data_IF_435317840334
#
_entry.id   IF_435317840334
#
_cell.length_a   1.000
_cell.length_b   1.000
_cell.length_c   1.000
_cell.angle_alpha   90.00
_cell.angle_beta   90.00
_cell.angle_gamma   90.00
#
_symmetry.space_group_name_H-M   'P 1'
#
loop_
_entity.id
_entity.type
_entity.pdbx_description
1 polymer ?
2 non-polymer ?
3 non-polymer ?
4 water ?
#
# COMPACT_ATOMS: atom_id res chain seq x y z
N UNK A 1 23.55 6.62 5.69
CA UNK A 1 22.91 5.44 6.35
C UNK A 1 22.83 5.72 7.85
N UNK A 2 21.75 5.26 8.47
CA UNK A 2 21.51 5.47 9.90
C UNK A 2 22.48 4.65 10.75
N UNK A 3 22.67 5.07 12.00
CA UNK A 3 23.44 4.28 12.98
C UNK A 3 22.59 3.11 13.48
N UNK A 4 23.01 1.89 13.17
CA UNK A 4 22.25 0.65 13.44
C UNK A 4 23.22 -0.53 13.48
N UNK A 5 22.82 -1.68 14.02
CA UNK A 5 23.75 -2.82 13.97
C UNK A 5 24.04 -3.22 12.54
N UNK A 6 25.24 -3.70 12.28
CA UNK A 6 25.61 -4.17 10.93
C UNK A 6 24.83 -5.38 10.49
N UNK A 7 24.34 -6.16 11.44
CA UNK A 7 23.56 -7.31 11.11
C UNK A 7 22.56 -7.53 12.19
N UNK A 8 21.43 -8.08 11.79
CA UNK A 8 20.35 -8.46 12.70
C UNK A 8 19.85 -9.82 12.27
N UNK A 9 19.45 -10.64 13.23
CA UNK A 9 18.77 -11.91 12.93
C UNK A 9 17.84 -12.19 14.10
N UNK A 10 16.56 -11.90 13.89
CA UNK A 10 15.55 -12.07 14.92
C UNK A 10 15.33 -13.53 15.37
N UNK A 11 15.81 -14.50 14.59
CA UNK A 11 15.76 -15.89 15.01
C UNK A 11 16.60 -16.11 16.25
N UNK A 12 17.73 -15.39 16.33
CA UNK A 12 18.63 -15.50 17.47
C UNK A 12 18.02 -14.92 18.72
N UNK A 13 16.97 -14.11 18.56
CA UNK A 13 16.29 -13.52 19.70
C UNK A 13 15.03 -14.29 20.06
N UNK A 14 14.79 -15.41 19.42
CA UNK A 14 13.63 -16.23 19.73
C UNK A 14 12.32 -15.59 19.30
N UNK A 15 12.36 -14.76 18.26
CA UNK A 15 11.18 -14.02 17.82
C UNK A 15 10.59 -14.56 16.53
N UNK A 16 11.13 -15.66 15.99
CA UNK A 16 10.65 -16.19 14.72
C UNK A 16 10.18 -17.63 14.91
N UNK A 17 8.95 -17.92 14.53
CA UNK A 17 8.38 -19.27 14.68
C UNK A 17 8.89 -20.17 13.58
N UNK A 18 8.60 -21.46 13.67
CA UNK A 18 8.96 -22.40 12.63
C UNK A 18 8.42 -21.95 11.25
N UNK A 19 9.18 -22.29 10.22
CA UNK A 19 8.82 -22.07 8.85
C UNK A 19 7.58 -22.88 8.52
N UNK A 20 6.63 -22.24 7.87
CA UNK A 20 5.36 -22.84 7.51
C UNK A 20 5.35 -23.22 6.03
N UNK A 21 4.39 -24.08 5.68
CA UNK A 21 4.22 -24.57 4.32
C UNK A 21 2.84 -24.21 3.83
N UNK A 22 2.76 -23.27 2.87
CA UNK A 22 1.45 -22.81 2.41
C UNK A 22 0.76 -23.78 1.43
N UNK A 23 1.51 -24.70 0.85
CA UNK A 23 0.94 -25.62 -0.13
C UNK A 23 0.37 -24.87 -1.30
N UNK A 24 -0.73 -25.37 -1.86
CA UNK A 24 -1.23 -24.80 -3.11
C UNK A 24 -2.34 -23.81 -2.81
N UNK A 25 -2.13 -23.00 -1.79
CA UNK A 25 -3.05 -21.94 -1.42
C UNK A 25 -2.20 -20.70 -1.33
N UNK A 26 -2.62 -19.63 -2.02
CA UNK A 26 -1.83 -18.41 -2.14
C UNK A 26 -1.93 -17.52 -0.93
N UNK A 27 -1.62 -18.06 0.22
CA UNK A 27 -1.86 -17.37 1.46
C UNK A 27 -0.57 -16.80 2.02
N UNK A 28 0.40 -16.53 1.15
CA UNK A 28 1.67 -15.96 1.60
C UNK A 28 1.48 -14.67 2.40
N UNK A 29 0.52 -13.86 1.98
CA UNK A 29 0.22 -12.59 2.60
C UNK A 29 -0.15 -12.81 4.07
N UNK A 30 -0.84 -13.91 4.35
CA UNK A 30 -1.30 -14.23 5.70
C UNK A 30 -0.16 -14.77 6.54
N UNK A 31 0.68 -15.61 5.95
CA UNK A 31 1.93 -16.00 6.60
C UNK A 31 2.84 -14.84 6.92
N UNK A 32 3.02 -13.94 5.96
CA UNK A 32 3.83 -12.75 6.15
C UNK A 32 3.32 -11.90 7.31
N UNK A 33 1.99 -11.71 7.35
CA UNK A 33 1.36 -10.92 8.41
C UNK A 33 1.52 -11.57 9.78
N UNK A 34 1.16 -12.85 9.90
CA UNK A 34 1.24 -13.49 11.22
C UNK A 34 2.68 -13.57 11.70
N UNK A 35 3.61 -13.81 10.78
CA UNK A 35 5.05 -13.80 11.11
C UNK A 35 5.48 -12.52 11.79
N UNK A 36 5.07 -11.39 11.22
CA UNK A 36 5.42 -10.09 11.78
C UNK A 36 4.83 -9.94 13.18
N UNK A 37 3.58 -10.37 13.33
CA UNK A 37 2.88 -10.19 14.60
C UNK A 37 3.45 -11.13 15.67
N UNK A 38 3.82 -12.34 15.25
CA UNK A 38 4.45 -13.33 16.12
C UNK A 38 5.64 -12.73 16.84
N UNK A 39 6.43 -11.97 16.11
CA UNK A 39 7.61 -11.33 16.69
C UNK A 39 7.23 -10.31 17.76
N UNK A 40 6.20 -9.51 17.48
CA UNK A 40 5.77 -8.47 18.40
C UNK A 40 5.17 -9.06 19.67
N UNK A 41 4.39 -10.12 19.50
CA UNK A 41 3.86 -10.91 20.61
C UNK A 41 4.95 -11.44 21.57
N UNK A 42 5.99 -12.04 21.02
CA UNK A 42 7.15 -12.43 21.80
C UNK A 42 7.82 -11.24 22.49
N UNK A 43 8.06 -10.17 21.75
CA UNK A 43 8.63 -8.98 22.35
C UNK A 43 7.76 -8.46 23.51
N UNK A 44 6.45 -8.44 23.34
CA UNK A 44 5.55 -7.95 24.39
C UNK A 44 5.25 -8.92 25.55
N UNK A 45 5.10 -10.20 25.25
CA UNK A 45 4.66 -11.17 26.27
C UNK A 45 5.74 -12.17 26.70
N UNK A 46 6.82 -12.26 25.93
CA UNK A 46 7.88 -13.21 26.21
C UNK A 46 7.61 -14.59 25.64
N UNK A 47 6.43 -14.79 25.05
CA UNK A 47 6.05 -16.10 24.51
C UNK A 47 6.04 -16.12 22.99
N UNK A 48 6.70 -17.14 22.43
CA UNK A 48 6.72 -17.34 21.00
C UNK A 48 5.64 -18.35 20.62
N UNK A 49 4.68 -17.87 19.85
CA UNK A 49 3.47 -18.63 19.54
C UNK A 49 3.15 -18.41 18.08
N UNK A 50 3.04 -19.49 17.31
CA UNK A 50 2.57 -19.38 15.93
C UNK A 50 1.10 -18.95 15.91
N UNK A 51 0.82 -17.97 15.06
CA UNK A 51 -0.52 -17.40 14.94
C UNK A 51 -1.19 -17.97 13.69
N UNK A 52 -2.51 -17.89 13.67
CA UNK A 52 -3.30 -18.57 12.65
C UNK A 52 -3.38 -17.81 11.34
N UNK A 53 -2.55 -18.21 10.36
CA UNK A 53 -2.69 -17.80 8.99
C UNK A 53 -4.07 -18.13 8.44
N UNK A 54 -4.61 -19.27 8.85
CA UNK A 54 -5.93 -19.71 8.39
C UNK A 54 -7.02 -18.74 8.81
N UNK A 55 -6.92 -18.22 10.02
CA UNK A 55 -7.81 -17.22 10.56
C UNK A 55 -7.85 -16.01 9.61
N UNK A 56 -6.71 -15.60 9.10
CA UNK A 56 -6.70 -14.48 8.14
C UNK A 56 -7.34 -14.90 6.82
N UNK A 57 -7.02 -16.10 6.36
CA UNK A 57 -7.52 -16.56 5.05
C UNK A 57 -9.05 -16.60 5.08
N UNK A 58 -9.58 -17.08 6.21
CA UNK A 58 -11.01 -17.33 6.35
C UNK A 58 -11.77 -16.07 6.74
N UNK A 59 -11.11 -15.13 7.41
CA UNK A 59 -11.82 -14.06 8.09
C UNK A 59 -11.47 -12.64 7.64
N UNK A 60 -10.25 -12.39 7.17
CA UNK A 60 -9.89 -11.09 6.61
C UNK A 60 -10.14 -11.23 5.13
N UNK A 61 -11.39 -11.06 4.72
CA UNK A 61 -11.80 -11.42 3.38
C UNK A 61 -12.23 -10.18 2.60
N UNK A 62 -13.43 -10.15 2.03
CA UNK A 62 -13.79 -9.13 1.03
C UNK A 62 -13.72 -7.74 1.60
N UNK A 63 -14.15 -7.65 2.85
CA UNK A 63 -14.15 -6.37 3.58
C UNK A 63 -12.76 -5.75 3.63
N UNK A 64 -11.73 -6.60 3.59
CA UNK A 64 -10.33 -6.20 3.63
C UNK A 64 -9.65 -6.27 2.26
N UNK A 65 -10.44 -6.47 1.22
CA UNK A 65 -9.93 -6.62 -0.15
C UNK A 65 -9.12 -7.89 -0.38
N UNK A 66 -9.28 -8.87 0.49
CA UNK A 66 -8.50 -10.09 0.36
C UNK A 66 -9.32 -11.21 -0.21
N UNK A 67 -8.64 -12.20 -0.77
CA UNK A 67 -9.29 -13.28 -1.46
C UNK A 67 -8.76 -14.66 -1.05
N UNK A 68 -8.37 -14.80 0.22
CA UNK A 68 -7.98 -16.08 0.77
C UNK A 68 -6.83 -16.71 0.01
N UNK A 69 -7.05 -17.90 -0.53
CA UNK A 69 -6.02 -18.62 -1.31
C UNK A 69 -5.65 -17.92 -2.61
N UNK A 70 -6.40 -16.90 -3.01
CA UNK A 70 -6.12 -16.19 -4.24
C UNK A 70 -5.55 -14.80 -4.00
N UNK A 71 -5.06 -14.54 -2.79
CA UNK A 71 -4.27 -13.36 -2.58
C UNK A 71 -4.86 -12.46 -1.55
N UNK A 72 -4.01 -11.62 -1.00
CA UNK A 72 -4.43 -10.60 -0.07
C UNK A 72 -3.28 -9.71 0.31
N UNK A 73 -3.52 -8.85 1.29
CA UNK A 73 -2.58 -7.87 1.72
C UNK A 73 -2.25 -8.07 3.17
N UNK A 74 -0.98 -7.86 3.49
CA UNK A 74 -0.54 -7.93 4.86
C UNK A 74 -1.08 -6.78 5.67
N UNK A 75 -1.15 -5.58 5.08
CA UNK A 75 -1.62 -4.41 5.85
C UNK A 75 -3.09 -4.52 6.22
N UNK A 76 -3.91 -5.01 5.28
CA UNK A 76 -5.33 -5.12 5.54
C UNK A 76 -5.60 -6.30 6.48
N UNK A 77 -4.77 -7.33 6.39
CA UNK A 77 -4.76 -8.40 7.41
C UNK A 77 -4.50 -7.80 8.78
N UNK A 78 -3.52 -6.90 8.92
CA UNK A 78 -3.32 -6.25 10.23
C UNK A 78 -4.55 -5.49 10.69
N UNK A 79 -5.18 -4.78 9.75
CA UNK A 79 -6.39 -4.02 10.10
C UNK A 79 -7.49 -4.92 10.58
N UNK A 80 -7.69 -6.05 9.92
CA UNK A 80 -8.65 -7.07 10.38
C UNK A 80 -8.39 -7.50 11.84
N UNK A 81 -7.13 -7.73 12.17
CA UNK A 81 -6.78 -8.14 13.52
C UNK A 81 -7.16 -7.06 14.51
N UNK A 82 -6.90 -5.82 14.13
CA UNK A 82 -7.26 -4.65 14.95
C UNK A 82 -8.77 -4.63 15.15
N UNK A 83 -9.51 -4.62 14.03
CA UNK A 83 -10.98 -4.54 14.04
C UNK A 83 -11.60 -5.69 14.79
N UNK A 84 -11.04 -6.87 14.57
CA UNK A 84 -11.55 -8.11 15.15
C UNK A 84 -11.18 -8.25 16.64
N UNK A 85 -10.30 -7.39 17.11
CA UNK A 85 -9.79 -7.44 18.48
C UNK A 85 -9.07 -8.75 18.82
N UNK A 86 -8.52 -9.40 17.81
CA UNK A 86 -7.60 -10.53 18.05
C UNK A 86 -7.42 -11.44 16.87
N UNK A 87 -6.51 -12.38 17.03
CA UNK A 87 -6.28 -13.45 16.08
C UNK A 87 -6.03 -14.69 16.90
N UNK A 88 -6.51 -15.81 16.43
CA UNK A 88 -6.34 -17.07 17.11
C UNK A 88 -4.94 -17.64 16.91
N UNK A 89 -4.54 -18.53 17.81
CA UNK A 89 -3.31 -19.29 17.63
C UNK A 89 -3.41 -20.24 16.44
N UNK A 90 -2.26 -20.56 15.85
CA UNK A 90 -2.19 -21.59 14.85
C UNK A 90 -2.69 -22.94 15.36
N UNK A 91 -2.30 -23.34 16.57
CA UNK A 91 -2.75 -24.63 17.12
C UNK A 91 -4.28 -24.72 17.18
N UNK A 92 -4.92 -23.61 17.54
CA UNK A 92 -6.37 -23.57 17.74
C UNK A 92 -7.13 -23.49 16.45
N UNK A 93 -6.52 -22.93 15.40
CA UNK A 93 -7.19 -22.64 14.17
C UNK A 93 -6.16 -22.97 13.10
N UNK A 94 -5.99 -24.26 12.85
CA UNK A 94 -4.93 -24.73 11.98
C UNK A 94 -5.12 -24.47 10.50
N UNK A 95 -3.98 -24.57 9.81
CA UNK A 95 -3.90 -24.19 8.41
C UNK A 95 -4.18 -25.37 7.53
N UNK A 96 -5.15 -25.20 6.63
CA UNK A 96 -5.67 -26.27 5.81
C UNK A 96 -5.46 -26.00 4.34
N UNK A 97 -4.82 -24.87 4.03
CA UNK A 97 -4.49 -24.50 2.67
C UNK A 97 -5.72 -24.52 1.77
N UNK A 98 -6.84 -24.06 2.32
CA UNK A 98 -8.04 -23.80 1.55
C UNK A 98 -8.82 -22.70 2.22
N UNK A 99 -9.74 -22.15 1.44
CA UNK A 99 -10.72 -21.19 1.91
C UNK A 99 -11.79 -21.91 2.70
N UNK A 100 -12.08 -21.40 3.88
CA UNK A 100 -13.07 -21.98 4.75
C UNK A 100 -13.89 -20.87 5.31
N UNK A 101 -15.00 -21.26 5.94
CA UNK A 101 -15.80 -20.30 6.68
C UNK A 101 -15.05 -19.79 7.90
N UNK A 102 -15.26 -18.52 8.19
CA UNK A 102 -14.66 -17.88 9.34
C UNK A 102 -15.04 -18.60 10.64
N UNK A 103 -14.04 -19.08 11.36
CA UNK A 103 -14.27 -19.80 12.57
C UNK A 103 -13.54 -19.16 13.74
N UNK A 104 -13.25 -17.86 13.65
CA UNK A 104 -12.62 -17.16 14.76
C UNK A 104 -13.38 -17.31 16.08
N UNK A 105 -12.64 -17.53 17.17
CA UNK A 105 -13.22 -17.63 18.50
C UNK A 105 -12.28 -16.95 19.47
N UNK A 106 -12.76 -15.93 20.17
CA UNK A 106 -11.92 -15.23 21.09
C UNK A 106 -11.37 -16.12 22.22
N UNK A 107 -11.96 -17.28 22.45
CA UNK A 107 -11.44 -18.14 23.52
C UNK A 107 -10.05 -18.63 23.14
N UNK A 108 -9.77 -18.63 21.83
CA UNK A 108 -8.50 -19.07 21.27
C UNK A 108 -7.56 -17.93 20.86
N UNK A 109 -7.91 -16.70 21.22
CA UNK A 109 -7.09 -15.56 20.90
C UNK A 109 -5.68 -15.74 21.48
N UNK A 110 -4.67 -15.50 20.65
CA UNK A 110 -3.28 -15.59 21.08
C UNK A 110 -2.52 -14.27 20.86
N UNK A 111 -3.10 -13.33 20.12
CA UNK A 111 -2.51 -12.00 19.98
C UNK A 111 -3.54 -10.96 19.64
N UNK A 112 -3.15 -9.71 19.82
CA UNK A 112 -3.91 -8.58 19.36
C UNK A 112 -2.99 -7.71 18.49
N UNK A 113 -3.60 -6.74 17.82
CA UNK A 113 -2.88 -5.71 17.10
C UNK A 113 -3.58 -4.39 17.34
N UNK A 114 -2.80 -3.33 17.63
CA UNK A 114 -3.36 -2.01 17.90
C UNK A 114 -3.17 -1.05 16.72
N UNK A 115 -2.22 -1.36 15.85
CA UNK A 115 -1.81 -0.48 14.76
C UNK A 115 -0.82 -1.20 13.86
N UNK A 116 -0.60 -0.63 12.70
CA UNK A 116 0.48 -1.07 11.83
C UNK A 116 1.08 0.16 11.15
N UNK A 117 2.27 -0.02 10.62
CA UNK A 117 2.98 1.03 9.95
C UNK A 117 3.44 0.53 8.62
N UNK A 118 3.16 1.29 7.56
CA UNK A 118 3.69 1.00 6.23
C UNK A 118 4.90 1.91 6.07
N UNK A 119 6.02 1.30 5.71
CA UNK A 119 7.23 2.01 5.46
C UNK A 119 7.24 2.67 4.08
N UNK A 120 8.01 3.76 3.94
CA UNK A 120 8.10 4.43 2.64
C UNK A 120 8.63 3.54 1.53
N UNK A 121 8.08 3.76 0.34
CA UNK A 121 8.40 2.95 -0.82
C UNK A 121 9.87 2.90 -1.18
N UNK A 122 10.43 1.69 -1.20
CA UNK A 122 11.72 1.43 -1.78
C UNK A 122 12.92 1.86 -0.94
N UNK A 123 12.68 2.32 0.27
CA UNK A 123 13.78 2.86 1.08
C UNK A 123 14.43 1.75 1.94
N UNK A 124 15.57 1.25 1.50
CA UNK A 124 16.18 0.13 2.18
C UNK A 124 16.82 0.52 3.49
N UNK A 125 17.22 1.77 3.59
CA UNK A 125 17.71 2.36 4.84
C UNK A 125 16.62 2.38 5.95
N UNK A 126 15.41 2.77 5.59
CA UNK A 126 14.30 2.79 6.51
C UNK A 126 13.88 1.37 6.94
N UNK A 127 13.90 0.46 5.98
CA UNK A 127 13.65 -0.95 6.24
C UNK A 127 14.70 -1.47 7.21
N UNK A 128 15.96 -1.13 6.98
CA UNK A 128 17.00 -1.58 7.90
C UNK A 128 16.69 -1.10 9.31
N UNK A 129 16.36 0.19 9.41
CA UNK A 129 16.04 0.76 10.71
C UNK A 129 14.91 0.00 11.40
N UNK A 130 13.87 -0.33 10.64
CA UNK A 130 12.71 -0.99 11.21
C UNK A 130 13.03 -2.41 11.65
N UNK A 131 13.78 -3.11 10.82
CA UNK A 131 14.18 -4.46 11.17
C UNK A 131 15.04 -4.43 12.42
N UNK A 132 15.92 -3.44 12.54
CA UNK A 132 16.75 -3.31 13.72
C UNK A 132 15.98 -2.89 14.95
N UNK A 133 15.12 -1.89 14.79
CA UNK A 133 14.50 -1.24 15.97
C UNK A 133 13.12 -1.68 16.32
N UNK A 134 12.39 -2.25 15.37
CA UNK A 134 11.03 -2.71 15.62
C UNK A 134 10.86 -4.22 15.65
N UNK A 135 11.54 -4.93 14.74
CA UNK A 135 11.30 -6.34 14.58
C UNK A 135 11.18 -6.76 13.13
N UNK A 136 10.90 -8.04 12.89
CA UNK A 136 10.63 -8.49 11.53
C UNK A 136 9.52 -7.67 10.81
N UNK A 137 9.73 -7.42 9.52
CA UNK A 137 8.86 -6.60 8.73
C UNK A 137 8.27 -7.42 7.57
N UNK A 138 6.95 -7.34 7.41
CA UNK A 138 6.27 -7.93 6.28
C UNK A 138 6.62 -7.19 5.03
N UNK A 139 6.99 -7.91 3.97
CA UNK A 139 7.27 -7.31 2.69
C UNK A 139 6.70 -8.19 1.59
N UNK A 140 6.64 -7.65 0.38
CA UNK A 140 6.35 -8.41 -0.83
C UNK A 140 7.61 -8.43 -1.66
N UNK A 141 7.83 -9.51 -2.40
CA UNK A 141 8.94 -9.61 -3.31
C UNK A 141 8.47 -10.16 -4.65
N UNK A 142 9.24 -9.88 -5.68
CA UNK A 142 9.05 -10.50 -6.97
C UNK A 142 9.66 -11.89 -6.90
N UNK A 143 8.79 -12.89 -6.75
CA UNK A 143 9.23 -14.28 -6.62
C UNK A 143 8.80 -15.10 -7.82
N UNK A 144 8.62 -14.44 -8.97
CA UNK A 144 8.11 -15.11 -10.16
C UNK A 144 9.19 -15.84 -10.95
N UNK A 145 10.45 -15.47 -10.73
CA UNK A 145 11.53 -15.94 -11.60
C UNK A 145 11.97 -17.37 -11.24
N UNK A 146 12.14 -18.24 -12.27
CA UNK A 146 12.57 -19.63 -12.01
C UNK A 146 13.71 -19.76 -10.95
N UNK A 147 14.65 -18.81 -10.95
CA UNK A 147 15.80 -18.83 -10.03
C UNK A 147 15.38 -18.77 -8.57
N UNK A 148 14.26 -18.14 -8.30
CA UNK A 148 13.78 -18.02 -6.94
C UNK A 148 13.45 -19.40 -6.34
N UNK A 149 12.70 -20.18 -7.09
CA UNK A 149 12.24 -21.50 -6.64
C UNK A 149 13.41 -22.42 -6.38
N UNK A 150 14.49 -22.20 -7.11
CA UNK A 150 15.68 -23.04 -7.09
C UNK A 150 16.78 -22.53 -6.20
N UNK A 151 16.53 -21.43 -5.50
CA UNK A 151 17.52 -20.85 -4.61
C UNK A 151 17.95 -21.84 -3.53
N UNK A 152 19.24 -22.00 -3.33
CA UNK A 152 19.78 -22.88 -2.30
C UNK A 152 20.69 -22.19 -1.31
N UNK A 153 21.53 -21.27 -1.76
CA UNK A 153 22.51 -20.71 -0.86
C UNK A 153 23.01 -19.37 -1.34
N UNK A 154 23.80 -18.71 -0.50
CA UNK A 154 24.41 -17.44 -0.87
C UNK A 154 23.40 -16.32 -0.81
N UNK A 155 23.66 -15.26 -1.57
CA UNK A 155 22.76 -14.10 -1.62
C UNK A 155 22.12 -14.06 -2.98
N UNK A 156 20.79 -14.02 -2.98
CA UNK A 156 20.01 -14.16 -4.18
C UNK A 156 20.05 -12.84 -4.90
N UNK A 157 20.59 -12.87 -6.10
CA UNK A 157 20.53 -11.73 -6.98
C UNK A 157 20.14 -12.25 -8.33
N UNK A 158 19.02 -11.75 -8.85
CA UNK A 158 18.48 -12.17 -10.13
C UNK A 158 18.34 -10.94 -11.03
N UNK A 159 19.19 -10.80 -12.07
CA UNK A 159 19.11 -9.66 -12.98
C UNK A 159 17.73 -9.40 -13.53
N UNK A 160 16.92 -10.45 -13.69
CA UNK A 160 15.58 -10.29 -14.27
C UNK A 160 14.51 -9.89 -13.25
N UNK A 161 14.89 -9.74 -12.00
CA UNK A 161 13.92 -9.40 -10.99
C UNK A 161 13.36 -8.02 -11.26
N UNK A 162 12.17 -7.75 -10.72
CA UNK A 162 11.52 -6.48 -10.86
C UNK A 162 11.00 -6.01 -9.53
N UNK A 163 10.50 -4.79 -9.52
CA UNK A 163 9.85 -4.24 -8.38
C UNK A 163 8.34 -4.51 -8.43
N UNK A 164 7.89 -5.31 -9.39
CA UNK A 164 6.52 -5.82 -9.42
C UNK A 164 6.34 -7.01 -8.48
N UNK A 165 6.00 -6.74 -7.23
CA UNK A 165 6.03 -7.80 -6.22
C UNK A 165 4.78 -8.65 -6.27
N UNK A 166 4.93 -9.94 -5.98
CA UNK A 166 3.83 -10.86 -6.07
C UNK A 166 3.70 -11.82 -4.89
N UNK A 167 4.64 -11.80 -3.94
CA UNK A 167 4.74 -12.82 -2.94
C UNK A 167 5.07 -12.22 -1.59
N UNK A 168 4.18 -12.40 -0.61
CA UNK A 168 4.41 -11.89 0.73
C UNK A 168 5.38 -12.76 1.48
N UNK A 169 6.39 -12.15 2.08
CA UNK A 169 7.35 -12.84 2.91
C UNK A 169 7.67 -12.00 4.16
N UNK A 170 8.64 -12.46 4.96
CA UNK A 170 9.00 -11.77 6.19
C UNK A 170 10.49 -11.55 6.29
N UNK A 171 10.89 -10.28 6.43
CA UNK A 171 12.25 -9.94 6.67
C UNK A 171 12.52 -10.05 8.16
N UNK A 172 13.34 -11.04 8.53
CA UNK A 172 13.67 -11.34 9.91
C UNK A 172 15.11 -10.92 10.25
N UNK A 173 15.78 -10.28 9.30
CA UNK A 173 17.12 -9.82 9.57
C UNK A 173 17.82 -9.33 8.33
N UNK A 174 19.10 -9.00 8.52
CA UNK A 174 19.96 -8.54 7.45
C UNK A 174 21.41 -8.69 7.88
N UNK A 175 22.29 -8.58 6.90
CA UNK A 175 23.72 -8.71 7.15
C UNK A 175 24.52 -8.66 5.88
N UNK A 176 25.70 -9.26 5.96
CA UNK A 176 26.68 -9.28 4.89
C UNK A 176 27.33 -10.67 4.87
N UNK A 177 27.28 -11.35 3.74
CA UNK A 177 27.87 -12.66 3.59
C UNK A 177 28.81 -12.57 2.42
N UNK A 178 30.10 -12.71 2.72
CA UNK A 178 31.13 -12.69 1.72
C UNK A 178 31.06 -11.44 0.86
N UNK A 179 30.78 -10.32 1.51
CA UNK A 179 30.78 -9.04 0.81
C UNK A 179 29.49 -8.73 0.06
N UNK A 180 28.47 -9.56 0.22
CA UNK A 180 27.17 -9.31 -0.38
C UNK A 180 26.22 -9.01 0.72
N UNK A 181 25.66 -7.80 0.71
CA UNK A 181 24.66 -7.43 1.69
C UNK A 181 23.37 -8.16 1.35
N UNK A 182 22.69 -8.64 2.39
CA UNK A 182 21.46 -9.33 2.19
C UNK A 182 20.39 -8.95 3.23
N UNK A 183 19.16 -9.27 2.86
CA UNK A 183 18.02 -9.32 3.72
C UNK A 183 17.77 -10.79 3.99
N UNK A 184 17.55 -11.14 5.25
CA UNK A 184 17.19 -12.50 5.63
C UNK A 184 15.68 -12.60 5.63
N UNK A 185 15.17 -13.44 4.74
CA UNK A 185 13.77 -13.57 4.46
C UNK A 185 13.27 -14.96 4.80
N UNK A 186 12.24 -14.98 5.64
CA UNK A 186 11.47 -16.17 5.92
C UNK A 186 10.37 -16.32 4.88
N UNK A 187 10.43 -17.40 4.13
CA UNK A 187 9.40 -17.74 3.18
C UNK A 187 8.39 -18.72 3.82
N UNK A 188 7.31 -19.05 3.11
CA UNK A 188 6.29 -19.96 3.59
C UNK A 188 6.07 -21.12 2.63
N UNK A 189 7.17 -21.64 2.07
CA UNK A 189 7.09 -22.82 1.24
C UNK A 189 7.78 -23.99 1.93
N UNK A 190 7.74 -24.03 3.26
CA UNK A 190 8.34 -25.14 3.99
C UNK A 190 9.84 -25.10 4.11
N UNK A 191 10.37 -26.04 4.89
CA UNK A 191 11.82 -26.20 5.11
C UNK A 191 12.57 -26.66 3.87
N UNK A 192 11.87 -27.29 2.91
CA UNK A 192 12.52 -27.72 1.66
C UNK A 192 13.03 -26.54 0.86
N UNK A 193 12.32 -25.42 0.94
CA UNK A 193 12.70 -24.25 0.17
C UNK A 193 13.99 -23.60 0.74
N UNK A 194 14.90 -23.21 -0.15
CA UNK A 194 16.07 -22.42 0.20
C UNK A 194 16.88 -22.99 1.34
N UNK A 195 17.28 -22.12 2.28
CA UNK A 195 18.05 -22.54 3.45
C UNK A 195 17.10 -22.77 4.60
N UNK A 196 16.55 -23.99 4.69
CA UNK A 196 15.60 -24.36 5.73
C UNK A 196 14.38 -23.40 5.78
N UNK A 197 13.93 -22.99 4.60
CA UNK A 197 12.75 -22.15 4.41
C UNK A 197 13.03 -20.67 4.28
N UNK A 198 14.31 -20.29 4.40
CA UNK A 198 14.79 -18.92 4.32
C UNK A 198 15.55 -18.66 3.04
N UNK A 199 15.55 -17.41 2.62
CA UNK A 199 16.35 -16.93 1.51
C UNK A 199 17.02 -15.60 1.89
N UNK A 200 18.30 -15.50 1.55
CA UNK A 200 19.03 -14.25 1.63
C UNK A 200 18.87 -13.56 0.33
N UNK A 201 18.28 -12.38 0.34
CA UNK A 201 18.09 -11.63 -0.88
C UNK A 201 18.95 -10.38 -0.87
N UNK A 202 19.40 -9.97 -2.05
CA UNK A 202 20.32 -8.83 -2.23
C UNK A 202 19.77 -7.54 -1.63
N UNK A 203 20.63 -6.89 -0.82
CA UNK A 203 20.30 -5.67 -0.11
C UNK A 203 21.16 -4.52 -0.60
N UNK A 204 20.55 -3.35 -0.65
CA UNK A 204 21.19 -2.17 -1.21
C UNK A 204 21.61 -2.40 -2.66
N UNK A 205 20.81 -3.17 -3.40
CA UNK A 205 21.02 -3.36 -4.83
C UNK A 205 19.80 -2.88 -5.61
N UNK A 206 19.42 -1.64 -5.35
CA UNK A 206 18.33 -1.02 -6.05
C UNK A 206 16.97 -1.62 -5.73
N UNK A 207 16.68 -1.87 -4.47
CA UNK A 207 15.38 -2.44 -4.08
C UNK A 207 15.14 -3.67 -4.97
N UNK A 208 16.10 -4.58 -4.86
CA UNK A 208 16.09 -5.78 -5.69
C UNK A 208 14.84 -6.60 -5.39
N UNK A 209 14.20 -7.06 -6.48
CA UNK A 209 12.97 -7.86 -6.35
C UNK A 209 11.87 -7.13 -5.57
N UNK A 210 12.00 -5.81 -5.46
CA UNK A 210 11.00 -5.00 -4.77
C UNK A 210 10.89 -5.24 -3.27
N UNK A 211 11.94 -5.80 -2.67
CA UNK A 211 11.87 -6.18 -1.28
C UNK A 211 11.44 -5.03 -0.35
N UNK A 212 11.81 -3.80 -0.70
CA UNK A 212 11.52 -2.64 0.15
C UNK A 212 10.38 -1.79 -0.40
N UNK A 213 9.66 -2.32 -1.39
CA UNK A 213 8.57 -1.64 -2.02
C UNK A 213 7.41 -1.41 -1.07
N UNK A 214 6.95 -2.48 -0.43
CA UNK A 214 5.77 -2.44 0.41
C UNK A 214 5.96 -3.12 1.77
N UNK A 215 6.81 -2.53 2.62
CA UNK A 215 7.05 -3.10 3.93
C UNK A 215 6.08 -2.55 4.96
N UNK A 216 5.65 -3.41 5.89
CA UNK A 216 4.82 -2.99 7.00
C UNK A 216 5.12 -3.84 8.22
N UNK A 217 4.82 -3.30 9.38
CA UNK A 217 4.86 -4.09 10.58
C UNK A 217 3.75 -3.67 11.53
N UNK A 218 3.23 -4.62 12.29
CA UNK A 218 2.17 -4.38 13.24
C UNK A 218 2.75 -4.05 14.61
N UNK A 219 1.93 -3.48 15.47
CA UNK A 219 2.26 -3.49 16.89
C UNK A 219 1.11 -4.08 17.72
N UNK A 220 1.44 -4.68 18.86
CA UNK A 220 0.45 -5.44 19.64
C UNK A 220 -0.61 -4.52 20.21
N UNK B 4 -14.61 18.33 14.15
CA UNK B 4 -14.42 18.51 12.67
C UNK B 4 -15.62 19.21 12.05
N UNK B 5 -15.39 20.02 11.00
CA UNK B 5 -16.55 20.60 10.35
C UNK B 5 -17.42 19.52 9.78
N UNK B 6 -18.70 19.82 9.65
CA UNK B 6 -19.66 18.90 9.04
C UNK B 6 -19.49 18.79 7.55
N UNK B 7 -18.96 19.84 6.93
CA UNK B 7 -18.72 19.84 5.49
C UNK B 7 -17.45 20.59 5.19
N UNK B 8 -16.73 20.09 4.18
CA UNK B 8 -15.47 20.65 3.74
C UNK B 8 -15.47 20.55 2.19
N UNK B 9 -14.98 21.60 1.55
CA UNK B 9 -14.83 21.68 0.10
C UNK B 9 -13.56 22.51 -0.20
N UNK B 10 -12.48 21.79 -0.56
CA UNK B 10 -11.19 22.44 -0.78
C UNK B 10 -11.17 23.34 -2.00
N UNK B 11 -12.17 23.21 -2.85
CA UNK B 11 -12.32 24.14 -3.98
C UNK B 11 -12.62 25.55 -3.46
N UNK B 12 -13.34 25.65 -2.35
CA UNK B 12 -13.64 26.98 -1.76
C UNK B 12 -12.42 27.63 -1.17
N UNK B 13 -11.41 26.81 -0.85
CA UNK B 13 -10.15 27.27 -0.28
C UNK B 13 -9.07 27.49 -1.31
N UNK B 14 -9.41 27.37 -2.59
CA UNK B 14 -8.52 27.71 -3.68
C UNK B 14 -7.44 26.67 -3.95
N UNK B 15 -7.66 25.44 -3.47
CA UNK B 15 -6.64 24.40 -3.47
C UNK B 15 -6.85 23.31 -4.51
N UNK B 16 -7.77 23.51 -5.44
CA UNK B 16 -8.11 22.46 -6.40
C UNK B 16 -8.08 23.03 -7.80
N UNK B 17 -7.35 22.33 -8.68
CA UNK B 17 -7.15 22.83 -10.04
C UNK B 17 -8.31 22.35 -10.90
N UNK B 18 -8.31 22.79 -12.14
CA UNK B 18 -9.27 22.36 -13.14
C UNK B 18 -9.26 20.84 -13.22
N UNK B 19 -10.44 20.30 -13.50
CA UNK B 19 -10.57 18.88 -13.79
C UNK B 19 -9.87 18.55 -15.09
N UNK B 20 -9.14 17.44 -15.06
CA UNK B 20 -8.37 16.91 -16.17
C UNK B 20 -9.05 15.77 -16.83
N UNK B 21 -8.60 15.50 -18.06
CA UNK B 21 -9.19 14.47 -18.89
C UNK B 21 -8.11 13.48 -19.24
N UNK B 22 -8.18 12.31 -18.63
CA UNK B 22 -7.11 11.34 -18.83
C UNK B 22 -7.14 10.68 -20.23
N UNK B 23 -8.30 10.76 -20.90
CA UNK B 23 -8.45 10.13 -22.21
C UNK B 23 -8.30 8.62 -22.15
N UNK B 24 -7.63 8.04 -23.15
CA UNK B 24 -7.48 6.61 -23.25
C UNK B 24 -6.38 6.01 -22.36
N UNK B 25 -5.69 6.84 -21.58
CA UNK B 25 -4.56 6.43 -20.81
C UNK B 25 -5.05 6.23 -19.37
N UNK B 26 -4.71 5.10 -18.76
CA UNK B 26 -5.11 4.81 -17.36
C UNK B 26 -4.19 5.47 -16.34
N UNK B 27 -4.16 6.80 -16.40
CA UNK B 27 -3.27 7.61 -15.57
C UNK B 27 -4.00 8.23 -14.38
N UNK B 28 -5.15 7.67 -14.01
CA UNK B 28 -5.93 8.15 -12.85
C UNK B 28 -5.06 8.34 -11.62
N UNK B 29 -4.17 7.37 -11.41
CA UNK B 29 -3.24 7.34 -10.29
C UNK B 29 -2.33 8.56 -10.27
N UNK B 30 -1.88 8.97 -11.46
CA UNK B 30 -0.99 10.10 -11.62
C UNK B 30 -1.74 11.39 -11.34
N UNK B 31 -2.97 11.48 -11.85
CA UNK B 31 -3.83 12.66 -11.64
C UNK B 31 -4.21 12.83 -10.18
N UNK B 32 -4.55 11.72 -9.56
CA UNK B 32 -4.83 11.67 -8.12
C UNK B 32 -3.66 12.18 -7.32
N UNK B 33 -2.48 11.71 -7.68
CA UNK B 33 -1.29 12.07 -6.94
C UNK B 33 -1.00 13.56 -7.11
N UNK B 34 -1.02 14.04 -8.34
CA UNK B 34 -0.69 15.47 -8.58
C UNK B 34 -1.74 16.36 -7.94
N UNK B 35 -2.98 15.90 -7.93
CA UNK B 35 -4.04 16.69 -7.31
C UNK B 35 -3.83 16.89 -5.81
N UNK B 36 -3.39 15.84 -5.14
CA UNK B 36 -3.15 15.92 -3.71
C UNK B 36 -1.99 16.90 -3.46
N UNK B 37 -0.99 16.84 -4.31
CA UNK B 37 0.20 17.67 -4.13
C UNK B 37 -0.07 19.13 -4.52
N UNK B 38 -0.96 19.35 -5.48
CA UNK B 38 -1.32 20.70 -5.91
C UNK B 38 -1.87 21.48 -4.74
N UNK B 39 -2.62 20.80 -3.86
CA UNK B 39 -3.25 21.47 -2.72
C UNK B 39 -2.21 21.83 -1.70
N UNK B 40 -1.23 20.95 -1.46
CA UNK B 40 -0.17 21.22 -0.51
C UNK B 40 0.72 22.34 -1.02
N UNK B 41 0.99 22.32 -2.31
CA UNK B 41 1.75 23.40 -2.92
C UNK B 41 1.02 24.74 -2.70
N UNK B 42 -0.29 24.79 -2.95
CA UNK B 42 -1.06 26.02 -2.72
C UNK B 42 -0.96 26.47 -1.28
N UNK B 43 -1.12 25.53 -0.36
CA UNK B 43 -1.07 25.79 1.08
C UNK B 43 0.30 26.32 1.48
N UNK B 44 1.34 25.73 0.91
CA UNK B 44 2.71 26.10 1.23
C UNK B 44 3.12 27.45 0.59
N UNK B 45 2.72 27.68 -0.67
CA UNK B 45 3.24 28.78 -1.47
C UNK B 45 2.25 29.88 -1.88
N UNK B 46 0.95 29.63 -1.74
CA UNK B 46 -0.08 30.55 -2.25
C UNK B 46 -0.39 30.45 -3.73
N UNK B 47 0.32 29.58 -4.43
CA UNK B 47 0.15 29.41 -5.84
C UNK B 47 -0.62 28.12 -6.15
N UNK B 48 -1.64 28.24 -6.97
CA UNK B 48 -2.34 27.09 -7.47
C UNK B 48 -1.83 26.81 -8.86
N UNK B 49 -1.20 25.65 -9.03
CA UNK B 49 -0.50 25.30 -10.24
C UNK B 49 -0.80 23.85 -10.52
N UNK B 50 -1.25 23.54 -11.74
CA UNK B 50 -1.44 22.16 -12.13
C UNK B 50 -0.08 21.52 -12.25
N UNK B 51 0.08 20.35 -11.63
CA UNK B 51 1.35 19.60 -11.72
C UNK B 51 1.34 18.56 -12.84
N UNK B 52 2.51 18.13 -13.28
CA UNK B 52 2.56 17.32 -14.48
C UNK B 52 2.24 15.85 -14.18
N UNK B 53 1.01 15.43 -14.49
CA UNK B 53 0.65 14.03 -14.47
C UNK B 53 1.51 13.23 -15.49
N UNK B 54 1.87 13.87 -16.59
CA UNK B 54 2.71 13.20 -17.60
C UNK B 54 4.06 12.81 -17.05
N UNK B 55 4.66 13.71 -16.29
CA UNK B 55 5.91 13.48 -15.57
C UNK B 55 5.84 12.16 -14.78
N UNK B 56 4.72 11.88 -14.13
CA UNK B 56 4.59 10.67 -13.32
C UNK B 56 4.48 9.45 -14.22
N UNK B 57 3.66 9.58 -15.28
CA UNK B 57 3.42 8.52 -16.22
C UNK B 57 4.74 8.06 -16.83
N UNK B 58 5.56 9.02 -17.23
CA UNK B 58 6.77 8.82 -18.01
C UNK B 58 7.96 8.47 -17.14
N UNK B 59 7.98 8.94 -15.89
CA UNK B 59 9.15 8.83 -15.05
C UNK B 59 8.96 8.00 -13.80
N UNK B 60 7.77 7.97 -13.22
CA UNK B 60 7.53 7.11 -12.06
C UNK B 60 7.10 5.76 -12.61
N UNK B 61 8.05 5.00 -13.12
CA UNK B 61 7.72 3.84 -13.93
C UNK B 61 8.14 2.57 -13.18
N UNK B 62 8.92 1.68 -13.80
CA UNK B 62 9.14 0.30 -13.25
C UNK B 62 9.67 0.24 -11.84
N UNK B 63 10.65 1.08 -11.58
CA UNK B 63 11.24 1.19 -10.26
C UNK B 63 10.27 1.53 -9.14
N UNK B 64 9.13 2.11 -9.52
CA UNK B 64 8.06 2.50 -8.60
C UNK B 64 6.86 1.57 -8.68
N UNK B 65 7.02 0.47 -9.41
CA UNK B 65 6.00 -0.53 -9.61
C UNK B 65 4.86 -0.08 -10.49
N UNK B 66 5.07 1.02 -11.23
CA UNK B 66 4.04 1.62 -12.05
C UNK B 66 4.21 1.28 -13.50
N UNK B 67 3.11 1.39 -14.23
CA UNK B 67 3.05 0.96 -15.63
C UNK B 67 2.44 2.02 -16.54
N UNK B 68 2.63 3.28 -16.19
CA UNK B 68 2.17 4.41 -17.03
C UNK B 68 0.69 4.36 -17.33
N UNK B 69 0.34 4.37 -18.60
CA UNK B 69 -1.07 4.28 -18.99
C UNK B 69 -1.75 2.96 -18.61
N UNK B 70 -0.99 1.96 -18.18
CA UNK B 70 -1.57 0.70 -17.70
C UNK B 70 -1.72 0.61 -16.17
N UNK B 71 -1.46 1.70 -15.46
CA UNK B 71 -1.79 1.75 -14.04
C UNK B 71 -0.59 2.04 -13.18
N UNK B 72 -0.86 2.45 -11.95
CA UNK B 72 0.18 2.78 -11.01
C UNK B 72 -0.41 3.17 -9.68
N UNK B 73 0.45 3.61 -8.76
CA UNK B 73 0.04 3.93 -7.38
C UNK B 73 0.38 5.36 -7.03
N UNK B 74 -0.50 5.99 -6.26
CA UNK B 74 -0.27 7.35 -5.85
C UNK B 74 0.91 7.39 -4.88
N UNK B 75 0.99 6.41 -3.98
CA UNK B 75 2.02 6.38 -2.96
C UNK B 75 3.42 6.28 -3.61
N UNK B 76 3.56 5.38 -4.57
CA UNK B 76 4.85 5.23 -5.22
C UNK B 76 5.14 6.44 -6.13
N UNK B 77 4.11 7.05 -6.71
CA UNK B 77 4.28 8.34 -7.36
C UNK B 77 4.84 9.44 -6.41
N UNK B 78 4.29 9.56 -5.21
CA UNK B 78 4.81 10.51 -4.24
C UNK B 78 6.26 10.20 -3.93
N UNK B 79 6.60 8.92 -3.77
CA UNK B 79 8.00 8.57 -3.46
C UNK B 79 8.94 8.94 -4.59
N UNK B 80 8.49 8.75 -5.82
CA UNK B 80 9.25 9.23 -6.94
C UNK B 80 9.54 10.72 -6.85
N UNK B 81 8.54 11.52 -6.50
CA UNK B 81 8.73 12.98 -6.43
C UNK B 81 9.78 13.30 -5.37
N UNK B 82 9.67 12.61 -4.25
CA UNK B 82 10.63 12.71 -3.18
C UNK B 82 12.03 12.34 -3.71
N UNK B 83 12.15 11.14 -4.28
CA UNK B 83 13.45 10.69 -4.77
C UNK B 83 13.98 11.58 -5.90
N UNK B 84 13.11 11.96 -6.81
CA UNK B 84 13.47 12.81 -7.94
C UNK B 84 13.81 14.29 -7.56
N UNK B 85 13.46 14.67 -6.33
CA UNK B 85 13.58 16.04 -5.81
C UNK B 85 12.77 17.05 -6.61
N UNK B 86 11.65 16.59 -7.15
CA UNK B 86 10.76 17.49 -7.81
C UNK B 86 9.82 16.88 -8.80
N UNK B 87 8.87 17.70 -9.19
CA UNK B 87 7.94 17.37 -10.25
C UNK B 87 7.77 18.65 -11.06
N UNK B 88 7.68 18.52 -12.37
CA UNK B 88 7.46 19.65 -13.22
C UNK B 88 6.01 20.13 -13.24
N UNK B 89 5.84 21.38 -13.67
CA UNK B 89 4.50 21.93 -13.92
C UNK B 89 3.85 21.17 -15.08
N UNK B 90 2.53 21.04 -15.04
CA UNK B 90 1.78 20.61 -16.19
C UNK B 90 2.09 21.45 -17.45
N UNK B 91 2.19 22.76 -17.27
CA UNK B 91 2.45 23.68 -18.36
C UNK B 91 3.75 23.36 -19.07
N UNK B 92 4.79 23.02 -18.30
CA UNK B 92 6.10 22.68 -18.88
C UNK B 92 6.19 21.26 -19.45
N UNK B 93 5.29 20.40 -19.00
CA UNK B 93 5.39 18.96 -19.27
C UNK B 93 3.93 18.49 -19.35
N UNK B 94 3.25 18.87 -20.44
CA UNK B 94 1.84 18.68 -20.65
C UNK B 94 1.48 17.22 -20.84
N UNK B 95 0.19 16.94 -20.66
CA UNK B 95 -0.32 15.59 -20.66
C UNK B 95 -0.69 15.18 -22.06
N UNK B 96 -0.19 14.03 -22.45
CA UNK B 96 -0.35 13.55 -23.82
C UNK B 96 -1.11 12.23 -23.88
N UNK B 97 -1.52 11.71 -22.73
CA UNK B 97 -2.30 10.47 -22.66
C UNK B 97 -1.63 9.33 -23.40
N UNK B 98 -0.34 9.21 -23.20
CA UNK B 98 0.39 8.06 -23.68
C UNK B 98 1.70 7.97 -22.94
N UNK B 99 2.27 6.79 -22.92
CA UNK B 99 3.57 6.61 -22.29
C UNK B 99 4.63 7.26 -23.17
N UNK B 100 5.52 8.00 -22.55
CA UNK B 100 6.62 8.65 -23.25
C UNK B 100 7.89 8.42 -22.49
N UNK B 101 8.99 8.83 -23.10
CA UNK B 101 10.26 8.78 -22.43
C UNK B 101 10.20 9.80 -21.30
N UNK B 102 10.88 9.51 -20.21
CA UNK B 102 10.96 10.46 -19.12
C UNK B 102 11.67 11.71 -19.63
N UNK B 103 11.00 12.85 -19.49
CA UNK B 103 11.54 14.13 -19.92
C UNK B 103 11.57 15.11 -18.76
N UNK B 104 11.64 14.62 -17.52
CA UNK B 104 11.75 15.50 -16.39
C UNK B 104 12.95 16.42 -16.56
N UNK B 105 12.76 17.70 -16.24
CA UNK B 105 13.87 18.61 -16.11
C UNK B 105 13.65 19.46 -14.89
N UNK B 106 14.68 19.60 -14.06
CA UNK B 106 14.58 20.37 -12.84
C UNK B 106 14.34 21.84 -13.14
N UNK B 107 14.63 22.30 -14.34
CA UNK B 107 14.43 23.72 -14.68
C UNK B 107 12.95 24.06 -14.79
N UNK B 108 12.12 23.03 -14.92
CA UNK B 108 10.67 23.18 -14.89
C UNK B 108 10.00 22.71 -13.60
N UNK B 109 10.78 22.47 -12.56
CA UNK B 109 10.26 22.05 -11.27
C UNK B 109 9.23 23.06 -10.79
N UNK B 110 8.07 22.56 -10.37
CA UNK B 110 7.00 23.37 -9.81
C UNK B 110 6.69 22.94 -8.38
N UNK B 111 7.10 21.75 -7.97
CA UNK B 111 6.85 21.28 -6.61
C UNK B 111 7.85 20.25 -6.19
N UNK B 112 7.90 20.07 -4.88
CA UNK B 112 8.67 19.01 -4.27
C UNK B 112 7.74 18.23 -3.38
N UNK B 113 8.23 17.10 -2.89
CA UNK B 113 7.53 16.34 -1.90
C UNK B 113 8.58 15.85 -0.90
N UNK B 114 8.29 15.97 0.39
CA UNK B 114 9.23 15.55 1.40
C UNK B 114 8.85 14.20 2.03
N UNK B 115 7.56 13.85 1.94
CA UNK B 115 7.01 12.66 2.60
C UNK B 115 5.57 12.46 2.15
N UNK B 116 5.05 11.26 2.40
CA UNK B 116 3.64 10.99 2.26
C UNK B 116 3.18 10.09 3.39
N UNK B 117 1.89 10.13 3.63
CA UNK B 117 1.26 9.40 4.72
C UNK B 117 0.11 8.54 4.18
N UNK B 118 0.13 7.26 4.51
CA UNK B 118 -0.91 6.30 4.14
C UNK B 118 -1.82 6.14 5.35
N UNK B 119 -3.11 6.44 5.18
CA UNK B 119 -4.08 6.32 6.27
C UNK B 119 -4.41 4.83 6.51
N UNK B 120 -4.83 4.49 7.73
CA UNK B 120 -5.18 3.10 8.05
C UNK B 120 -6.38 2.61 7.24
N UNK B 121 -6.38 1.32 6.95
CA UNK B 121 -7.27 0.71 5.98
C UNK B 121 -8.72 0.80 6.43
N UNK B 122 -9.57 1.36 5.55
CA UNK B 122 -11.02 1.40 5.76
C UNK B 122 -11.58 2.39 6.78
N UNK B 123 -10.75 3.22 7.39
CA UNK B 123 -11.22 4.09 8.46
C UNK B 123 -11.71 5.43 7.90
N UNK B 124 -13.02 5.57 7.72
CA UNK B 124 -13.61 6.79 7.17
C UNK B 124 -13.49 7.99 8.09
N UNK B 125 -13.44 7.71 9.39
CA UNK B 125 -13.27 8.76 10.40
C UNK B 125 -11.87 9.38 10.29
N UNK B 126 -10.87 8.54 10.09
CA UNK B 126 -9.52 9.03 9.94
C UNK B 126 -9.40 9.79 8.62
N UNK B 127 -10.05 9.26 7.59
CA UNK B 127 -10.10 9.97 6.31
C UNK B 127 -10.78 11.34 6.43
N UNK B 128 -11.88 11.42 7.17
CA UNK B 128 -12.55 12.70 7.38
C UNK B 128 -11.62 13.69 8.05
N UNK B 129 -10.90 13.22 9.07
CA UNK B 129 -9.98 14.08 9.80
C UNK B 129 -8.86 14.61 8.91
N UNK B 130 -8.29 13.76 8.08
CA UNK B 130 -7.23 14.20 7.17
C UNK B 130 -7.75 15.18 6.12
N UNK B 131 -8.92 14.89 5.56
CA UNK B 131 -9.50 15.83 4.59
C UNK B 131 -9.78 17.18 5.26
N UNK B 132 -10.31 17.13 6.48
CA UNK B 132 -10.61 18.38 7.21
C UNK B 132 -9.34 19.15 7.55
N UNK B 133 -8.30 18.44 8.00
CA UNK B 133 -7.14 19.09 8.60
C UNK B 133 -5.90 19.17 7.73
N UNK B 134 -5.72 18.25 6.80
CA UNK B 134 -4.46 18.15 6.05
C UNK B 134 -4.63 18.66 4.63
N UNK B 135 -5.69 18.22 3.97
CA UNK B 135 -5.93 18.62 2.60
C UNK B 135 -6.60 17.51 1.86
N UNK B 136 -6.77 17.70 0.54
CA UNK B 136 -7.28 16.64 -0.32
C UNK B 136 -6.44 15.39 -0.19
N UNK B 137 -7.12 14.24 -0.22
CA UNK B 137 -6.47 12.96 -0.02
C UNK B 137 -6.70 12.06 -1.22
N UNK B 138 -5.60 11.48 -1.68
CA UNK B 138 -5.62 10.52 -2.77
C UNK B 138 -6.20 9.21 -2.27
N UNK B 139 -7.10 8.63 -3.04
CA UNK B 139 -7.75 7.39 -2.66
C UNK B 139 -7.92 6.55 -3.88
N UNK B 140 -8.17 5.26 -3.64
CA UNK B 140 -8.59 4.35 -4.71
C UNK B 140 -10.03 4.01 -4.47
N UNK B 141 -10.79 3.88 -5.53
CA UNK B 141 -12.15 3.36 -5.44
C UNK B 141 -12.36 2.21 -6.40
N UNK B 142 -13.39 1.43 -6.12
CA UNK B 142 -13.90 0.44 -7.06
C UNK B 142 -14.81 1.19 -8.04
N UNK B 143 -14.32 1.38 -9.27
CA UNK B 143 -15.03 2.09 -10.31
C UNK B 143 -15.39 1.13 -11.44
N UNK B 144 -15.32 -0.17 -11.17
CA UNK B 144 -15.54 -1.18 -12.21
C UNK B 144 -17.00 -1.56 -12.33
N UNK B 145 -17.90 -0.56 -12.32
CA UNK B 145 -19.33 -0.82 -12.43
C UNK B 145 -19.93 0.22 -13.35
N UNK B 146 -20.83 -0.21 -14.24
CA UNK B 146 -21.39 0.75 -15.20
C UNK B 146 -21.96 1.98 -14.50
N UNK B 147 -22.53 1.81 -13.31
CA UNK B 147 -23.16 2.94 -12.61
C UNK B 147 -22.15 4.05 -12.36
N UNK B 148 -20.88 3.69 -12.18
CA UNK B 148 -19.84 4.70 -11.97
C UNK B 148 -19.66 5.53 -13.24
N UNK B 149 -19.54 4.86 -14.38
CA UNK B 149 -19.38 5.49 -15.69
C UNK B 149 -20.59 6.34 -16.04
N UNK B 150 -21.77 5.89 -15.61
CA UNK B 150 -23.03 6.50 -15.97
C UNK B 150 -23.46 7.58 -14.97
N UNK B 151 -22.72 7.75 -13.89
CA UNK B 151 -23.05 8.70 -12.85
C UNK B 151 -23.20 10.12 -13.39
N UNK B 152 -24.30 10.79 -13.00
CA UNK B 152 -24.57 12.16 -13.38
C UNK B 152 -24.62 13.08 -12.18
N UNK B 153 -25.32 12.69 -11.12
CA UNK B 153 -25.49 13.63 -10.01
C UNK B 153 -25.93 12.94 -8.75
N UNK B 154 -25.80 13.65 -7.63
CA UNK B 154 -26.20 13.14 -6.35
C UNK B 154 -25.14 12.30 -5.67
N UNK B 155 -25.55 11.59 -4.64
CA UNK B 155 -24.64 10.78 -3.82
C UNK B 155 -24.67 9.39 -4.41
N UNK B 156 -23.55 8.97 -4.95
CA UNK B 156 -23.40 7.67 -5.57
C UNK B 156 -23.34 6.55 -4.52
N UNK B 157 -24.25 5.60 -4.67
CA UNK B 157 -24.24 4.41 -3.87
C UNK B 157 -24.60 3.27 -4.79
N UNK B 158 -23.79 2.21 -4.82
CA UNK B 158 -23.91 1.13 -5.79
C UNK B 158 -23.85 -0.17 -4.99
N UNK B 159 -24.96 -0.91 -4.91
CA UNK B 159 -24.98 -2.14 -4.10
C UNK B 159 -23.92 -3.16 -4.53
N UNK B 160 -23.55 -3.17 -5.80
CA UNK B 160 -22.55 -4.11 -6.26
C UNK B 160 -21.10 -3.62 -6.04
N UNK B 161 -20.93 -2.41 -5.51
CA UNK B 161 -19.58 -1.92 -5.24
C UNK B 161 -18.88 -2.84 -4.23
N UNK B 162 -17.57 -2.97 -4.35
CA UNK B 162 -16.76 -3.75 -3.44
C UNK B 162 -15.62 -2.91 -2.90
N UNK B 163 -14.83 -3.50 -2.00
CA UNK B 163 -13.63 -2.84 -1.50
C UNK B 163 -12.41 -3.15 -2.36
N UNK B 164 -12.60 -3.84 -3.48
CA UNK B 164 -11.51 -4.06 -4.43
C UNK B 164 -11.33 -2.83 -5.32
N UNK B 165 -10.41 -1.99 -4.92
CA UNK B 165 -10.21 -0.71 -5.58
C UNK B 165 -9.32 -0.79 -6.85
N UNK B 166 -9.62 0.04 -7.83
CA UNK B 166 -8.94 -0.01 -9.12
C UNK B 166 -8.78 1.33 -9.80
N UNK B 167 -9.29 2.40 -9.19
CA UNK B 167 -9.34 3.70 -9.83
C UNK B 167 -8.95 4.80 -8.85
N UNK B 168 -7.89 5.53 -9.18
CA UNK B 168 -7.33 6.56 -8.32
C UNK B 168 -8.09 7.85 -8.53
N UNK B 169 -8.53 8.45 -7.44
CA UNK B 169 -9.24 9.72 -7.49
C UNK B 169 -8.71 10.58 -6.32
N UNK B 170 -9.27 11.78 -6.16
CA UNK B 170 -8.88 12.65 -5.09
C UNK B 170 -10.11 13.10 -4.29
N UNK B 171 -10.07 12.89 -2.99
CA UNK B 171 -11.13 13.39 -2.11
C UNK B 171 -10.83 14.85 -1.79
N UNK B 172 -11.72 15.75 -2.17
CA UNK B 172 -11.45 17.15 -1.96
C UNK B 172 -12.44 17.77 -0.99
N UNK B 173 -13.22 16.93 -0.35
CA UNK B 173 -14.19 17.41 0.60
C UNK B 173 -15.15 16.36 1.03
N UNK B 174 -16.12 16.78 1.82
CA UNK B 174 -17.16 15.87 2.26
C UNK B 174 -18.32 16.69 2.72
N UNK B 175 -19.46 16.04 2.86
CA UNK B 175 -20.64 16.72 3.36
C UNK B 175 -21.83 15.79 3.45
N UNK B 176 -23.01 16.37 3.45
CA UNK B 176 -24.26 15.64 3.57
C UNK B 176 -25.24 16.28 2.59
N UNK B 177 -25.87 15.47 1.74
CA UNK B 177 -26.94 15.93 0.86
C UNK B 177 -28.23 15.31 1.32
N UNK B 178 -29.07 16.11 1.96
CA UNK B 178 -30.35 15.62 2.51
C UNK B 178 -30.21 14.32 3.26
N UNK B 179 -29.31 14.26 4.23
CA UNK B 179 -29.18 13.07 5.07
C UNK B 179 -28.45 11.90 4.44
N UNK B 180 -27.86 12.14 3.26
CA UNK B 180 -26.95 11.19 2.63
C UNK B 180 -25.56 11.80 2.70
N UNK B 181 -24.71 11.19 3.52
CA UNK B 181 -23.36 11.68 3.71
C UNK B 181 -22.52 11.30 2.50
N UNK B 182 -21.61 12.18 2.12
CA UNK B 182 -20.77 11.91 0.95
C UNK B 182 -19.34 12.36 1.13
N UNK B 183 -18.49 11.80 0.28
CA UNK B 183 -17.16 12.28 -0.02
C UNK B 183 -17.24 12.99 -1.37
N UNK B 184 -16.61 14.14 -1.45
CA UNK B 184 -16.57 14.93 -2.67
C UNK B 184 -15.28 14.55 -3.37
N UNK B 185 -15.44 13.93 -4.54
CA UNK B 185 -14.36 13.26 -5.28
C UNK B 185 -14.14 13.93 -6.64
N UNK B 186 -12.90 14.35 -6.86
CA UNK B 186 -12.45 14.88 -8.12
C UNK B 186 -11.92 13.69 -8.90
N UNK B 187 -12.53 13.47 -10.08
CA UNK B 187 -12.14 12.43 -10.98
C UNK B 187 -11.29 13.07 -12.09
N UNK B 188 -10.66 12.26 -12.92
CA UNK B 188 -9.83 12.73 -14.05
C UNK B 188 -10.34 12.20 -15.37
N UNK B 189 -11.67 12.17 -15.49
CA UNK B 189 -12.33 11.78 -16.72
C UNK B 189 -12.99 12.98 -17.44
N UNK B 190 -12.42 14.16 -17.25
CA UNK B 190 -12.89 15.38 -17.90
C UNK B 190 -14.09 16.01 -17.22
N UNK B 191 -14.44 17.20 -17.69
CA UNK B 191 -15.47 18.01 -17.01
C UNK B 191 -16.90 17.65 -17.36
N UNK B 192 -17.09 16.67 -18.24
CA UNK B 192 -18.42 16.21 -18.53
C UNK B 192 -18.80 15.01 -17.68
N UNK B 193 -17.82 14.31 -17.10
CA UNK B 193 -18.13 13.24 -16.17
C UNK B 193 -18.88 13.77 -14.97
N UNK B 194 -19.98 13.13 -14.60
CA UNK B 194 -20.59 13.33 -13.30
C UNK B 194 -21.00 14.77 -13.13
N UNK B 195 -20.72 15.32 -11.94
CA UNK B 195 -21.07 16.68 -11.63
C UNK B 195 -19.90 17.56 -12.08
N UNK B 196 -19.84 17.79 -13.39
CA UNK B 196 -18.77 18.57 -14.01
C UNK B 196 -17.36 18.16 -13.55
N UNK B 197 -17.14 16.85 -13.56
CA UNK B 197 -15.81 16.32 -13.26
C UNK B 197 -15.75 15.61 -11.92
N UNK B 198 -16.77 15.85 -11.09
CA UNK B 198 -16.81 15.38 -9.71
C UNK B 198 -17.85 14.33 -9.48
N UNK B 199 -17.64 13.51 -8.45
CA UNK B 199 -18.65 12.56 -8.01
C UNK B 199 -18.71 12.62 -6.51
N UNK B 200 -19.93 12.69 -5.99
CA UNK B 200 -20.15 12.58 -4.57
C UNK B 200 -20.44 11.12 -4.24
N UNK B 201 -19.59 10.52 -3.40
CA UNK B 201 -19.66 9.10 -3.14
C UNK B 201 -20.05 8.85 -1.70
N UNK B 202 -20.86 7.81 -1.50
CA UNK B 202 -21.40 7.51 -0.17
C UNK B 202 -20.31 7.51 0.90
N UNK B 203 -20.60 8.18 2.01
CA UNK B 203 -19.70 8.23 3.12
C UNK B 203 -20.36 7.55 4.31
N UNK B 204 -19.55 6.98 5.18
CA UNK B 204 -20.00 6.20 6.34
C UNK B 204 -21.05 5.16 5.99
N UNK B 205 -20.86 4.54 4.82
CA UNK B 205 -21.62 3.37 4.40
C UNK B 205 -20.69 2.17 4.25
N UNK B 206 -19.93 1.88 5.29
CA UNK B 206 -19.11 0.68 5.30
C UNK B 206 -18.01 0.70 4.26
N UNK B 207 -17.28 1.80 4.22
CA UNK B 207 -16.14 1.93 3.30
C UNK B 207 -16.63 1.62 1.89
N UNK B 208 -17.69 2.30 1.51
CA UNK B 208 -18.35 2.08 0.22
C UNK B 208 -17.38 2.27 -0.96
N UNK B 209 -17.36 1.29 -1.85
CA UNK B 209 -16.47 1.27 -3.02
C UNK B 209 -15.00 1.34 -2.60
N UNK B 210 -14.70 1.10 -1.34
CA UNK B 210 -13.32 1.01 -0.88
C UNK B 210 -12.69 2.38 -0.81
N UNK B 211 -13.52 3.42 -0.68
CA UNK B 211 -13.01 4.79 -0.74
C UNK B 211 -11.95 5.09 0.34
N UNK B 212 -12.13 4.50 1.52
CA UNK B 212 -11.16 4.61 2.59
C UNK B 212 -10.20 3.40 2.70
N UNK B 213 -10.06 2.61 1.63
CA UNK B 213 -9.19 1.44 1.69
C UNK B 213 -7.73 1.85 1.69
N UNK B 214 -7.35 2.67 0.73
CA UNK B 214 -5.95 3.07 0.56
C UNK B 214 -5.78 4.58 0.37
N UNK B 215 -6.04 5.36 1.42
CA UNK B 215 -5.87 6.79 1.28
C UNK B 215 -4.45 7.21 1.62
N UNK B 216 -3.99 8.23 0.92
CA UNK B 216 -2.69 8.82 1.18
C UNK B 216 -2.67 10.30 0.82
N UNK B 217 -1.75 11.02 1.46
CA UNK B 217 -1.53 12.41 1.13
C UNK B 217 -0.03 12.75 1.29
N UNK B 218 0.44 13.60 0.40
CA UNK B 218 1.83 14.02 0.41
C UNK B 218 2.03 15.29 1.22
N UNK B 219 3.27 15.59 1.52
CA UNK B 219 3.61 16.87 2.09
C UNK B 219 4.81 17.42 1.34
N UNK B 220 4.83 18.73 1.20
CA UNK B 220 5.79 19.41 0.32
C UNK B 220 7.25 19.25 0.77
X LIG C 1 -1.02 -13.02 -2.32
X LIG C 1 -0.94 -12.56 -3.46
X LIG C 1 -0.53 -11.12 -3.59
X LIG C 1 -1.58 -10.39 -2.91
X LIG C 1 -2.76 -10.08 -3.46
X LIG C 1 -3.70 -9.42 -2.73
X LIG C 1 -4.75 -9.30 -3.67
X LIG C 1 -5.97 -8.70 -3.43
X LIG C 1 -6.88 -8.66 -4.48
X LIG C 1 -6.54 -9.22 -5.71
X LIG C 1 -5.31 -9.84 -5.93
X LIG C 1 -4.40 -9.88 -4.88
X LIG C 1 -3.13 -10.37 -4.74
X LIG C 1 0.83 -10.86 -2.95
X LIG C 1 0.97 -9.52 -2.22
X LIG C 1 1.57 -8.47 -3.14
X LIG C 1 1.80 -7.16 -2.39
X LIG C 1 2.69 -7.36 -1.16
X LIG C 1 3.03 -8.82 -0.94
X LIG C 1 1.80 -9.70 -0.94
X LIG C 1 -1.25 -13.25 -4.58
X LIG C 1 -1.70 -14.64 -4.58
X LIG C 1 -1.66 -15.31 -5.96
X LIG C 1 -0.30 -15.45 -6.44
X LIG C 1 0.62 -16.08 -5.66
X LIG C 1 1.98 -15.74 -5.78
X LIG C 1 2.91 -16.33 -4.92
X LIG C 1 0.21 -16.97 -4.66
X LIG C 1 1.13 -17.52 -3.79
X LIG C 1 2.46 -17.19 -3.92
X LIG C 1 3.30 -17.80 -3.06
X LIG C 1 3.42 -19.16 -3.35
X LIG D 1 -3.79 2.92 -11.82
X LIG D 1 -4.69 2.11 -11.58
X LIG D 1 -4.76 1.46 -10.21
X LIG D 1 -3.41 1.12 -9.81
X LIG D 1 -2.61 0.27 -10.47
X LIG D 1 -1.34 0.06 -10.05
X LIG D 1 -0.87 -0.87 -10.99
X LIG D 1 0.39 -1.43 -11.03
X LIG D 1 0.67 -2.36 -12.05
X LIG D 1 -0.32 -2.66 -12.98
X LIG D 1 -1.59 -2.08 -12.92
X LIG D 1 -1.87 -1.18 -11.91
X LIG D 1 -2.97 -0.43 -11.57
X LIG D 1 -5.33 2.56 -9.29
X LIG D 1 -4.97 2.36 -7.83
X LIG D 1 -5.27 0.92 -7.38
X LIG D 1 -5.67 0.86 -5.91
X LIG D 1 -4.92 1.89 -5.07
X LIG D 1 -5.16 3.31 -5.56
X LIG D 1 -5.70 3.38 -6.98
X LIG D 1 -5.58 1.82 -12.52
X LIG D 1 -5.46 2.48 -13.82
X LIG D 1 -5.52 1.53 -14.99
X LIG D 1 -6.79 0.83 -15.01
X LIG D 1 -8.00 1.47 -15.15
X LIG D 1 -8.20 2.87 -15.36
X LIG D 1 -9.49 3.40 -15.48
X LIG D 1 -9.10 0.63 -15.05
X LIG D 1 -10.38 1.15 -15.16
X LIG D 1 -10.58 2.51 -15.38
X LIG D 1 -11.89 2.94 -15.48
X LIG D 1 -12.86 2.46 -14.53
X LIG E 1 18.43 17.86 -10.87
X LIG E 1 17.53 17.01 -10.19
X LIG E 1 19.20 18.83 -9.96
X LIG E 1 18.39 19.84 -9.37
X LIG E 1 20.32 19.52 -10.73
X LIG E 1 19.98 19.57 -12.10
#
# INVERSE_FOLDING_TARGET
NRILPDSVDWREKGCVTEVKYQGSCGACWAFSAVGALEAQLKLKTGKLVSLSAQNLVDCSTEKYGNKGCNGGFMTTAFQYIIDNKGIDSDASYPYKAMDQKCQYDSKYRAATCSKYTELPYGREDVLKEAVANKGPVSVGVDARHPSFFLYRSGVYYEPSCTQNVNHGVLVVGYGDLNGKEYWLVKNSWGHNFGEEGYIRMARNKGNHCGIASFPSYPEI
NRILPDSVDWREKGCVTEVKYQGSCGACWAFSAVGALEAQLKLKTGKLVSLSAQNLVDCSTEKYGNKGCNGGFMTTAFQYIIDNKGIDSDASYPYKAMDQKCQYDSKYRAATCSKYTELPYGREDVLKEAVANKGPVSVGVDARHPSFFLYRSGVYYEPSCTQNVNHGVLVVGYGDLNGKEYWLVKNSWGHNFGEEGYIRMARNKGNHCGIASFPSYPEI
GNF O11 C10 C12 N20 C21 O29 C28 C27 C26 C25 C24 C23 N22 C13 C14 C19 C18 C17 C16 C15 N9 C8 C7 N C5 C4 C3 C30 C31 C2 O C
GNF O11 C10 C12 N20 C21 O29 C28 C27 C26 C25 C24 C23 N22 C13 C14 C19 C18 C17 C16 C15 N9 C8 C7 N C5 C4 C3 C30 C31 C2 O C
GOL C1 O1 C2 O2 C3 O3
#
